data_IF_600708113693
#
_entry.id   IF_600708113693
#
_cell.length_a   1.000
_cell.length_b   1.000
_cell.length_c   1.000
_cell.angle_alpha   90.00
_cell.angle_beta   90.00
_cell.angle_gamma   90.00
#
_symmetry.space_group_name_H-M   'P 1'
#
loop_
_entity.id
_entity.type
_entity.pdbx_description
1 polymer ?
#
# COMPACT_ATOMS: atom_id res chain seq x y z
N UNK A 1 9.80 13.83 -3.10
CA UNK A 1 10.22 12.50 -3.12
C UNK A 1 11.60 13.58 -3.21
N UNK A 2 12.43 13.15 -4.86
CA UNK A 2 13.69 13.67 -4.48
C UNK A 2 14.47 15.08 -4.34
N UNK A 3 13.70 16.22 -4.24
CA UNK A 3 13.33 17.34 -3.53
C UNK A 3 13.05 17.24 -2.25
N UNK A 4 13.05 16.41 -1.23
CA UNK A 4 12.92 15.94 0.25
C UNK A 4 14.47 15.19 0.44
N UNK A 5 14.85 15.06 -0.60
CA UNK A 5 16.07 14.45 -0.48
C UNK A 5 16.67 12.87 -0.93
N UNK A 6 15.54 12.11 -0.65
CA UNK A 6 15.31 10.60 -1.12
C UNK A 6 15.70 10.03 -2.49
N UNK A 7 15.71 9.32 -2.53
CA UNK A 7 16.35 8.13 -3.43
C UNK A 7 15.14 7.54 -3.52
N UNK A 8 14.74 7.21 -5.27
CA UNK A 8 13.61 7.24 -5.80
C UNK A 8 13.58 5.90 -6.76
N UNK A 9 13.11 5.06 -6.68
CA UNK A 9 13.09 3.76 -7.96
C UNK A 9 11.38 3.65 -8.63
N UNK A 10 11.07 3.78 -9.29
CA UNK A 10 9.39 3.55 -9.50
C UNK A 10 9.07 2.13 -10.74
N UNK A 11 8.36 1.80 -10.54
CA UNK A 11 7.69 0.72 -11.09
C UNK A 11 5.95 1.08 -12.13
N UNK A 12 6.40 0.54 -13.07
CA UNK A 12 4.46 1.08 -13.86
C UNK A 12 3.76 -0.21 -13.91
N UNK A 13 3.93 -0.65 -13.15
CA UNK A 13 3.22 -2.13 -13.52
C UNK A 13 2.54 -2.43 -14.56
N UNK A 14 1.49 -1.69 -15.16
CA UNK A 14 1.21 -1.99 -16.17
C UNK A 14 2.28 -2.31 -17.64
N UNK A 15 3.01 -1.65 -17.52
CA UNK A 15 4.21 -1.53 -18.39
C UNK A 15 5.16 -3.05 -18.45
N UNK A 16 4.87 -3.86 -17.37
CA UNK A 16 5.60 -4.55 -17.11
C UNK A 16 6.31 -4.87 -16.26
N UNK A 17 7.06 -5.69 -15.47
CA UNK A 17 8.64 -5.94 -14.57
C UNK A 17 8.84 -7.02 -14.51
N UNK A 18 10.47 -7.44 -14.03
CA UNK A 18 11.07 -8.10 -13.85
C UNK A 18 10.70 -9.01 -12.40
N UNK A 19 10.34 -10.33 -11.80
CA UNK A 19 10.11 -10.26 -10.79
C UNK A 19 10.96 -10.62 -9.68
N UNK A 20 12.35 -10.68 -9.74
CA UNK A 20 14.04 -10.43 -9.58
C UNK A 20 13.70 -9.26 -9.04
N UNK A 21 13.96 -8.11 -9.86
CA UNK A 21 14.16 -6.76 -9.80
C UNK A 21 13.35 -6.05 -8.69
N UNK A 22 12.37 -6.68 -8.91
CA UNK A 22 11.04 -5.64 -7.65
C UNK A 22 11.51 -6.52 -6.66
N UNK A 23 11.33 -8.05 -6.32
CA UNK A 23 11.98 -7.98 -4.93
C UNK A 23 13.10 -7.53 -4.45
N UNK A 24 14.12 -7.37 -5.15
CA UNK A 24 15.78 -6.48 -4.88
C UNK A 24 14.99 -4.95 -4.51
N UNK A 25 14.28 -4.33 -5.24
CA UNK A 25 13.55 -2.87 -4.45
C UNK A 25 12.97 -3.22 -3.17
N UNK A 26 12.43 -4.04 -2.80
CA UNK A 26 11.98 -4.37 -1.71
C UNK A 26 12.99 -4.14 -0.61
N UNK A 27 14.21 -5.08 -0.93
CA UNK A 27 14.83 -5.31 -0.27
C UNK A 27 15.60 -3.88 0.14
N UNK A 28 15.66 -3.36 -1.07
CA UNK A 28 16.58 -1.63 -1.32
C UNK A 28 15.54 -0.98 -0.72
N UNK A 29 14.59 -0.75 -0.26
CA UNK A 29 13.59 0.53 -0.03
C UNK A 29 13.76 0.86 1.40
N UNK A 30 13.35 1.54 1.87
CA UNK A 30 12.67 1.81 3.45
C UNK A 30 11.54 2.08 3.64
N UNK A 31 10.92 2.42 2.41
CA UNK A 31 9.19 2.55 2.29
C UNK A 31 9.06 2.51 0.87
N UNK A 32 7.54 1.67 0.88
CA UNK A 32 7.01 1.81 -0.33
C UNK A 32 5.70 2.69 -0.29
N UNK A 33 5.95 3.28 -1.77
CA UNK A 33 4.46 4.04 -1.92
C UNK A 33 3.27 3.38 -2.75
N UNK A 34 2.14 2.86 -2.46
CA UNK A 34 1.03 2.17 -3.32
C UNK A 34 0.70 3.14 -4.02
N UNK A 35 0.61 4.11 -5.02
CA UNK A 35 0.10 4.52 -5.64
C UNK A 35 -0.91 4.34 -6.98
N UNK A 36 -2.41 3.86 -6.67
CA UNK A 36 -2.87 3.09 -7.19
C UNK A 36 -4.41 3.63 -7.41
N UNK A 37 -5.22 3.81 -8.29
CA UNK A 37 -6.74 3.54 -9.04
C UNK A 37 -7.82 2.69 -7.75
N UNK A 38 -8.97 3.09 -7.15
CA UNK A 38 -9.55 1.78 -6.60
C UNK A 38 -10.61 1.35 -8.24
N UNK A 39 -10.13 0.15 -7.84
CA UNK A 39 -11.16 -0.29 -8.76
C UNK A 39 -12.36 -1.85 -7.97
N UNK A 40 -13.34 -1.45 -8.04
CA UNK A 40 -14.61 -2.37 -7.61
C UNK A 40 -14.15 -2.67 -6.10
N UNK A 41 -13.90 -1.44 -5.64
CA UNK A 41 -13.60 -1.60 -3.71
C UNK A 41 -12.29 -1.81 -3.65
N UNK A 42 -11.28 -2.04 -4.82
CA UNK A 42 -9.86 -3.08 -4.19
C UNK A 42 -8.84 -1.96 -5.25
N UNK A 43 -7.59 -2.77 -5.37
CA UNK A 43 -6.93 -2.82 -5.80
C UNK A 43 -6.91 -3.03 -7.31
N UNK A 44 -6.36 -2.69 -8.22
CA UNK A 44 -6.36 -3.35 -9.70
C UNK A 44 -6.20 -4.52 -9.67
N UNK A 45 -6.83 -5.22 -10.75
CA UNK A 45 -6.05 -7.00 -11.03
C UNK A 45 -4.65 -6.77 -11.20
N UNK A 46 -3.72 -5.95 -11.88
CA UNK A 46 -3.14 -5.88 -12.36
C UNK A 46 -1.88 -5.62 -10.97
N UNK A 47 -2.17 -4.63 -10.44
CA UNK A 47 -1.78 -4.59 -8.65
C UNK A 47 -1.64 -6.56 -8.12
N UNK A 48 -2.72 -6.72 -8.22
CA UNK A 48 -2.79 -7.73 -7.16
C UNK A 48 -2.18 -9.01 -8.15
N UNK A 49 -1.89 -9.10 -9.17
CA UNK A 49 -1.25 -10.26 -9.61
C UNK A 49 0.63 -9.62 -9.70
N UNK A 50 0.89 -8.22 -9.52
CA UNK A 50 2.31 -7.27 -8.79
C UNK A 50 2.56 -8.35 -7.22
N UNK A 51 1.51 -8.22 -7.01
CA UNK A 51 1.45 -8.65 -5.37
C UNK A 51 1.65 -10.53 -5.35
N UNK A 52 1.11 -11.24 -5.93
CA UNK A 52 1.17 -12.50 -6.10
C UNK A 52 2.10 -13.11 -6.93
N UNK A 53 2.75 -12.67 -7.53
CA UNK A 53 4.55 -12.51 -8.44
C UNK A 53 5.27 -12.37 -7.76
N UNK A 54 5.47 -11.37 -7.25
CA UNK A 54 6.46 -10.23 -6.12
C UNK A 54 6.69 -10.70 -5.09
N UNK A 55 5.59 -11.04 -4.47
CA UNK A 55 5.54 -11.07 -2.77
C UNK A 55 5.60 -12.77 -2.75
N UNK A 56 4.72 -13.70 -3.59
CA UNK A 56 5.30 -15.17 -3.23
C UNK A 56 6.64 -15.48 -3.91
N UNK A 57 7.15 -14.83 -5.14
CA UNK A 57 8.51 -15.41 -5.44
C UNK A 57 9.57 -14.63 -4.15
N UNK A 58 9.42 -13.68 -3.38
CA UNK A 58 10.27 -13.32 -2.46
C UNK A 58 10.01 -13.98 -1.25
N UNK A 59 9.50 -14.91 -1.48
CA UNK A 59 10.09 -16.24 -0.37
C UNK A 59 11.59 -16.11 0.73
N UNK A 60 11.98 -16.27 1.42
CA UNK A 60 12.96 -16.66 1.75
C UNK A 60 13.79 -15.31 1.70
N UNK A 61 13.29 -14.42 1.18
CA UNK A 61 13.89 -12.32 0.87
C UNK A 61 13.02 -11.65 2.04
N UNK A 62 11.89 -11.53 1.89
CA UNK A 62 10.48 -10.85 1.91
C UNK A 62 10.19 -11.44 3.18
N UNK A 63 9.83 -12.67 3.05
CA UNK A 63 9.30 -13.36 4.21
C UNK A 63 10.08 -14.70 4.30
N UNK A 64 9.51 -15.43 5.85
CA UNK A 64 10.29 -16.76 5.87
C UNK A 64 9.42 -17.74 5.99
N UNK A 65 8.03 -17.41 6.68
CA UNK A 65 7.24 -18.11 7.22
C UNK A 65 5.80 -17.24 7.82
N UNK A 66 4.32 -18.13 7.48
CA UNK A 66 3.64 -17.08 8.10
C UNK A 66 3.64 -17.04 9.37
N UNK A 67 4.63 -17.17 10.42
CA UNK A 67 5.31 -16.97 12.27
C UNK A 67 4.86 -18.11 13.06
N UNK A 68 3.96 -18.84 12.52
CA UNK A 68 3.40 -20.02 13.36
C UNK A 68 4.03 -21.34 13.68
N UNK A 69 4.48 -21.32 14.99
CA UNK A 69 4.72 -23.24 15.26
C UNK A 69 4.04 -24.12 15.44
N UNK A 70 4.27 -25.71 14.86
CA UNK A 70 3.53 -26.63 15.39
C UNK A 70 3.16 -26.90 16.52
N UNK A 71 4.06 -26.62 17.56
CA UNK A 71 3.76 -26.66 18.73
C UNK A 71 2.74 -25.96 19.24
N UNK A 72 2.46 -24.77 18.80
CA UNK A 72 1.14 -23.73 19.42
C UNK A 72 0.83 -22.92 17.96
N UNK A 73 0.20 -24.01 17.22
CA UNK A 73 0.11 -23.47 15.81
C UNK A 73 -1.48 -22.44 15.50
N UNK A 74 -2.36 -21.62 16.87
CA UNK A 74 -3.23 -21.08 16.72
C UNK A 74 -2.19 -19.30 16.82
N UNK A 75 -1.00 -19.38 17.40
CA UNK A 75 -0.50 -17.71 17.82
C UNK A 75 0.47 -17.79 16.29
N UNK A 76 1.20 -16.39 16.19
CA UNK A 76 2.14 -15.80 15.68
C UNK A 76 1.50 -15.96 13.99
N UNK A 77 0.31 -16.20 13.79
CA UNK A 77 -0.10 -16.03 12.38
C UNK A 77 0.69 -14.36 11.79
N UNK A 78 0.81 -14.00 11.03
CA UNK A 78 1.80 -13.03 9.98
C UNK A 78 3.08 -12.13 11.00
N UNK A 79 3.79 -13.29 11.92
CA UNK A 79 5.31 -12.59 12.06
C UNK A 79 6.19 -13.08 11.49
N UNK A 80 6.15 -13.70 10.80
CA UNK A 80 6.79 -14.44 10.02
C UNK A 80 7.99 -13.68 8.70
N UNK A 81 7.31 -12.28 8.59
CA UNK A 81 8.09 -11.15 7.99
C UNK A 81 9.68 -10.97 8.27
N UNK A 82 10.51 -10.12 6.95
CA UNK A 82 11.99 -10.01 7.31
C UNK A 82 12.13 -8.77 6.66
N UNK A 83 11.13 -8.23 6.58
CA UNK A 83 11.21 -6.45 6.24
C UNK A 83 11.02 -5.89 7.25
N UNK A 84 11.10 -5.69 8.56
CA UNK A 84 11.04 -5.20 10.06
C UNK A 84 11.55 -3.53 10.03
N UNK A 85 11.36 -2.77 10.11
CA UNK A 85 11.68 -1.65 10.09
C UNK A 85 11.45 -0.60 8.87
N UNK A 86 10.87 -1.22 7.66
CA UNK A 86 10.81 -0.52 6.55
C UNK A 86 9.19 -0.63 6.67
N UNK A 87 8.38 0.85 5.51
CA UNK A 87 7.05 1.46 5.74
C UNK A 87 6.79 0.92 4.47
N UNK A 88 5.05 0.98 4.61
CA UNK A 88 4.64 1.39 3.55
C UNK A 88 3.40 2.25 3.83
N UNK A 89 3.05 3.27 2.43
CA UNK A 89 1.67 3.74 2.17
C UNK A 89 0.97 3.75 1.34
N UNK A 90 -0.32 3.77 1.74
CA UNK A 90 -1.26 3.84 0.35
C UNK A 90 -1.84 5.54 -0.39
N UNK A 91 -1.42 5.44 -1.33
CA UNK A 91 -1.66 6.65 -2.25
C UNK A 91 -3.25 6.54 -3.15
N UNK A 92 -4.02 6.69 -2.91
CA UNK A 92 -5.24 5.97 -3.61
C UNK A 92 -6.23 7.18 -4.57
N UNK A 93 -6.67 6.69 -5.52
CA UNK A 93 -7.76 7.88 -6.19
C UNK A 93 -8.70 6.81 -6.36
N UNK A 94 -10.21 7.43 -6.16
CA UNK A 94 -11.33 7.30 -5.93
C UNK A 94 -12.31 8.28 -6.63
N UNK A 95 -13.55 7.60 -6.88
CA UNK A 95 -14.49 8.41 -7.49
C UNK A 95 -15.60 8.78 -6.65
N UNK A 96 -15.39 7.76 -5.15
CA UNK A 96 -16.55 7.99 -4.15
C UNK A 96 -16.26 9.35 -3.60
N UNK A 97 -17.07 9.98 -2.93
CA UNK A 97 -16.87 10.62 -1.98
C UNK A 97 -16.23 10.69 -0.98
N UNK A 98 -15.80 11.92 0.25
CA UNK A 98 -14.85 11.03 1.14
C UNK A 98 -15.98 10.92 2.25
N UNK A 99 -17.86 10.75 2.11
CA UNK A 99 -18.72 10.93 3.15
C UNK A 99 -18.91 9.42 3.10
N UNK A 100 -18.55 8.61 1.90
CA UNK A 100 -18.68 7.61 1.93
C UNK A 100 -18.28 6.39 2.38
N UNK A 101 -16.80 6.86 2.90
CA UNK A 101 -16.09 6.31 4.04
C UNK A 101 -16.24 6.66 5.53
N UNK A 102 -16.59 8.53 5.61
CA UNK A 102 -15.97 8.94 6.89
C UNK A 102 -17.80 9.37 7.59
N UNK A 103 -19.10 8.77 6.61
CA UNK A 103 -20.74 8.85 7.75
C UNK A 103 -21.16 8.09 7.86
N UNK A 104 -21.46 7.78 8.85
CA UNK A 104 -22.27 6.47 9.47
C UNK A 104 -23.55 6.70 9.09
N UNK A 105 -23.85 5.54 8.47
CA UNK A 105 -25.02 4.65 7.25
C UNK A 105 -24.75 4.72 5.90
N UNK A 106 -23.65 5.72 5.54
CA UNK A 106 -23.38 5.49 4.30
C UNK A 106 -22.90 3.94 3.78
N UNK A 107 -22.33 3.46 2.50
CA UNK A 107 -21.76 2.42 2.04
C UNK A 107 -21.15 1.65 3.12
N UNK A 108 -19.81 2.20 2.92
CA UNK A 108 -18.65 2.17 3.97
C UNK A 108 -19.13 2.29 5.38
N UNK A 109 -19.87 2.52 5.78
CA UNK A 109 -20.22 2.40 7.32
C UNK A 109 -19.38 2.85 8.30
N UNK A 110 -18.63 4.36 7.50
CA UNK A 110 -18.23 5.04 8.84
C UNK A 110 -16.80 4.45 9.00
N UNK A 111 -16.28 3.39 8.29
CA UNK A 111 -15.45 2.68 8.95
C UNK A 111 -14.29 3.64 8.70
N UNK A 112 -13.79 3.97 7.27
CA UNK A 112 -12.79 4.70 7.15
C UNK A 112 -12.07 3.80 5.72
N UNK A 113 -11.75 4.54 5.11
CA UNK A 113 -9.86 4.33 3.72
C UNK A 113 -9.42 2.64 4.36
N UNK A 114 -9.31 2.83 5.39
CA UNK A 114 -7.59 1.81 6.31
C UNK A 114 -7.98 0.78 6.32
N UNK A 115 -9.58 0.79 6.83
CA UNK A 115 -10.48 -0.41 7.76
C UNK A 115 -10.92 -1.16 5.88
N UNK A 116 -11.31 -0.30 5.02
CA UNK A 116 -11.61 -1.39 3.20
C UNK A 116 -10.32 -1.77 3.11
N UNK A 117 -9.24 -1.22 3.26
CA UNK A 117 -8.18 -1.58 2.62
C UNK A 117 -7.19 -2.89 3.90
N UNK A 118 -8.02 -2.88 4.84
CA UNK A 118 -7.18 -3.81 5.49
C UNK A 118 -6.61 -4.77 5.10
N UNK A 119 -7.19 -5.87 4.28
CA UNK A 119 -6.50 -6.71 3.33
C UNK A 119 -4.79 -6.16 2.89
N UNK A 120 -5.15 -5.01 2.10
CA UNK A 120 -3.78 -4.32 1.53
C UNK A 120 -2.65 -4.03 2.52
N UNK A 121 -3.18 -3.47 4.13
CA UNK A 121 -1.93 -3.34 5.08
C UNK A 121 -1.67 -4.73 5.71
N UNK A 122 -2.37 -5.44 5.60
CA UNK A 122 -1.94 -7.10 6.48
C UNK A 122 -1.11 -7.60 5.64
N UNK A 123 -1.28 -7.33 4.25
CA UNK A 123 -0.23 -8.08 3.17
C UNK A 123 0.83 -7.48 3.10
N UNK A 124 1.52 -6.18 3.61
CA UNK A 124 2.29 -5.47 3.68
C UNK A 124 2.99 -5.86 5.55
N UNK A 125 2.06 -5.73 6.53
CA UNK A 125 2.58 -6.45 7.54
C UNK A 125 2.66 -7.79 7.81
N UNK A 126 2.62 -8.91 6.57
CA UNK A 126 2.92 -9.98 7.06
C UNK A 126 4.48 -9.88 6.30
N UNK A 127 4.86 -9.26 5.84
CA UNK A 127 6.55 -9.01 5.53
C UNK A 127 6.91 -8.22 6.34
N UNK A 128 6.05 -7.75 7.87
CA UNK A 128 6.91 -6.87 8.76
C UNK A 128 7.16 -5.34 8.37
N UNK A 129 6.41 -4.88 7.21
CA UNK A 129 6.35 -3.48 7.10
C UNK A 129 4.98 -2.50 8.12
N UNK A 130 5.18 -1.40 8.42
CA UNK A 130 4.83 -0.90 9.39
C UNK A 130 3.89 0.15 8.58
N UNK A 131 2.40 0.84 8.69
CA UNK A 131 1.95 1.47 8.30
C UNK A 131 2.33 3.19 8.01
N UNK A 132 1.88 3.93 7.03
CA UNK A 132 2.28 5.25 7.27
C UNK A 132 0.87 5.63 6.50
N UNK A 133 0.88 7.39 6.91
CA UNK A 133 -0.82 7.63 7.01
C UNK A 133 -1.24 7.81 5.25
N UNK A 134 -2.74 7.19 4.90
CA UNK A 134 -2.81 6.41 3.60
C UNK A 134 -3.35 8.44 2.91
N UNK A 135 -2.77 8.11 1.85
CA UNK A 135 -3.48 9.68 0.88
C UNK A 135 -4.42 9.08 0.01
N UNK A 136 -5.37 9.74 -0.24
CA UNK A 136 -6.65 9.86 -0.56
C UNK A 136 -6.86 10.85 -1.49
N UNK A 137 -7.65 10.59 -2.68
CA UNK A 137 -7.65 11.37 -3.62
C UNK A 137 -9.44 11.31 -3.54
N UNK A 138 -10.47 12.05 -3.48
CA UNK A 138 -11.76 11.39 -3.71
C UNK A 138 -12.50 12.43 -4.88
N UNK A 139 -14.22 11.60 -5.53
CA UNK A 139 -14.30 12.73 -6.49
C UNK A 139 -14.06 12.49 -7.69
N UNK A 140 -12.79 12.17 -8.18
CA UNK A 140 -12.07 12.31 -9.08
C UNK A 140 -12.78 12.18 -10.23
N UNK A 141 -13.70 11.96 -10.42
CA UNK A 141 -14.23 11.62 -11.93
C UNK A 141 -15.30 12.65 -11.63
N UNK A 142 -15.94 13.28 -10.92
CA UNK A 142 -17.59 13.64 -11.37
C UNK A 142 -17.00 15.26 -10.84
N UNK A 143 -16.41 15.67 -9.95
CA UNK A 143 -15.38 16.75 -9.73
C UNK A 143 -13.71 17.14 -9.21
N UNK A 144 -13.33 16.48 -10.57
CA UNK A 144 -11.81 16.74 -10.88
C UNK A 144 -10.80 18.02 -10.07
N UNK A 145 -10.53 17.54 -9.15
CA UNK A 145 -9.63 19.32 -8.74
C UNK A 145 -8.04 18.81 -8.57
N UNK A 146 -7.43 18.60 -9.72
CA UNK A 146 -5.92 17.96 -10.02
C UNK A 146 -5.29 19.21 -9.15
N UNK A 147 -5.10 20.77 -9.30
CA UNK A 147 -4.27 20.98 -8.67
C UNK A 147 -4.30 21.02 -7.18
N UNK A 148 -5.35 21.14 -6.81
CA UNK A 148 -5.35 21.21 -5.10
C UNK A 148 -5.05 19.58 -5.17
N UNK A 149 -5.28 18.13 -5.55
CA UNK A 149 -4.54 16.70 -5.12
C UNK A 149 -2.99 16.99 -5.11
N UNK A 150 -2.32 17.39 -6.13
CA UNK A 150 -1.28 17.66 -6.40
C UNK A 150 -0.70 18.73 -4.96
N UNK A 151 -1.47 19.64 -4.81
CA UNK A 151 -0.83 20.73 -3.55
C UNK A 151 -0.81 20.12 -2.32
N UNK A 152 -2.22 19.27 -2.08
CA UNK A 152 -2.96 18.05 -0.75
C UNK A 152 -1.02 16.87 -0.71
N UNK A 153 -1.02 16.45 -1.64
CA UNK A 153 -0.03 15.34 -1.48
C UNK A 153 1.08 15.49 -1.49
N UNK A 154 1.56 16.94 -2.32
CA UNK A 154 3.01 16.68 -1.88
C UNK A 154 2.82 17.60 -0.07
N UNK A 155 1.92 18.67 0.46
CA UNK A 155 2.07 18.92 2.07
C UNK A 155 2.17 17.06 2.29
N UNK A 156 1.44 16.28 2.39
CA UNK A 156 1.30 14.91 2.29
C UNK A 156 2.70 14.41 2.92
N UNK A 157 3.47 13.96 1.99
CA UNK A 157 4.55 13.65 1.66
C UNK A 157 5.86 14.56 2.19
N UNK A 158 5.55 15.47 2.34
CA UNK A 158 6.58 16.69 3.13
C UNK A 158 5.95 16.59 4.49
N UNK A 159 5.01 16.41 4.87
CA UNK A 159 4.83 15.29 6.58
C UNK A 159 5.09 14.34 7.12
N UNK A 160 5.05 13.61 6.37
CA UNK A 160 5.43 12.43 6.33
C UNK A 160 6.91 11.62 5.87
N UNK A 161 7.65 12.32 4.84
CA UNK A 161 8.78 12.05 4.47
C UNK A 161 10.12 13.81 5.04
N UNK A 162 9.56 14.35 5.08
CA UNK A 162 10.22 15.84 5.21
C UNK A 162 11.51 15.87 6.31
#
# INVERSE_FOLDING_TARGET
MTALGHNVKETVIDAGYDVEAEIEKFLWMDAVIWQMPSWWMHEPWTVKKYIDEVLTNGHGKLYHSDGRHSVNPTEGYGTGGLLQGKKHMLSLTWNAPIEAFTREGDFFEGKGVDVLYMHFHKLNEFLGLTRLPTFLCNDVVKSPQVEQYLADYQAHLEKVFG
#
